data_IF_883919405079
#
_entry.id   IF_883919405079
#
_cell.length_a   1.000
_cell.length_b   1.000
_cell.length_c   1.000
_cell.angle_alpha   90.00
_cell.angle_beta   90.00
_cell.angle_gamma   90.00
#
_symmetry.space_group_name_H-M   'P 1'
#
loop_
_entity.id
_entity.type
_entity.pdbx_description
1 polymer ?
#
# COMPACT_ATOMS: atom_id res chain seq x y z
N UNK A 1 23.52 3.19 -30.18
CA UNK A 1 22.67 2.38 -29.63
C UNK A 1 22.76 3.11 -27.98
N UNK A 2 22.16 4.14 -28.08
CA UNK A 2 22.08 5.07 -26.47
C UNK A 2 21.37 4.04 -25.47
N UNK A 3 21.89 3.49 -24.65
CA UNK A 3 21.84 2.49 -23.26
C UNK A 3 21.00 3.83 -22.30
N UNK A 4 19.70 3.73 -22.65
CA UNK A 4 18.90 4.78 -22.32
C UNK A 4 18.77 4.14 -20.06
N UNK A 5 19.87 4.47 -19.48
CA UNK A 5 20.23 4.41 -18.16
C UNK A 5 19.08 4.61 -17.38
N UNK A 6 18.20 3.58 -17.25
CA UNK A 6 16.73 3.83 -16.59
C UNK A 6 17.25 3.94 -15.16
N UNK A 7 17.12 5.61 -14.52
CA UNK A 7 17.39 5.69 -13.36
C UNK A 7 15.78 5.43 -12.53
N UNK A 8 16.53 4.39 -11.95
CA UNK A 8 15.26 4.01 -10.95
C UNK A 8 14.86 4.84 -10.13
N UNK A 9 13.10 5.62 -10.46
CA UNK A 9 12.94 6.49 -9.67
C UNK A 9 12.57 5.44 -8.52
N UNK A 10 13.29 6.69 -7.32
CA UNK A 10 12.46 6.17 -5.74
C UNK A 10 11.85 6.84 -5.42
N UNK A 11 10.34 7.09 -5.29
CA UNK A 11 9.64 7.63 -4.42
C UNK A 11 9.60 7.27 -2.92
N UNK A 12 9.63 8.66 -2.20
CA UNK A 12 9.81 8.87 -0.62
C UNK A 12 8.39 7.74 0.07
N UNK A 13 8.19 7.26 1.05
CA UNK A 13 7.04 6.67 1.80
C UNK A 13 5.71 7.24 2.18
N UNK A 14 5.84 8.45 2.06
CA UNK A 14 5.00 9.47 2.36
C UNK A 14 4.53 9.33 1.28
N UNK A 15 5.15 10.04 -0.13
CA UNK A 15 3.99 10.12 -1.06
C UNK A 15 3.88 8.98 -1.65
N UNK A 16 4.49 7.24 -1.55
CA UNK A 16 3.48 6.63 -1.56
C UNK A 16 2.17 5.93 -1.38
N UNK A 17 2.17 6.53 0.10
CA UNK A 17 0.94 6.21 1.08
C UNK A 17 0.28 7.19 0.38
N UNK A 18 0.54 8.74 0.15
CA UNK A 18 -0.70 9.58 -0.63
C UNK A 18 -1.26 8.91 -1.72
N UNK A 19 -0.47 8.83 -3.11
CA UNK A 19 -0.72 7.58 -4.13
C UNK A 19 -2.11 6.40 -3.33
N UNK A 20 -1.35 5.54 -2.58
CA UNK A 20 -2.32 4.61 -2.17
C UNK A 20 -3.67 4.87 -1.33
N UNK A 21 -3.96 6.50 -1.00
CA UNK A 21 -4.97 6.44 -0.36
C UNK A 21 -4.72 5.41 1.16
N UNK A 22 -3.36 5.33 1.44
CA UNK A 22 -3.11 4.49 2.81
C UNK A 22 -1.80 5.39 3.67
N UNK A 23 -1.47 4.40 4.77
CA UNK A 23 -0.55 4.89 5.80
C UNK A 23 1.02 4.58 5.05
N UNK A 24 2.09 5.57 5.66
CA UNK A 24 3.54 4.73 5.91
C UNK A 24 3.90 3.42 6.19
N UNK A 25 2.92 3.23 7.45
CA UNK A 25 3.40 2.29 8.07
C UNK A 25 2.60 1.18 7.29
N UNK A 26 1.50 0.90 6.41
CA UNK A 26 0.89 0.23 5.64
C UNK A 26 1.61 0.05 4.33
N UNK A 27 2.26 1.18 3.63
CA UNK A 27 3.59 1.23 3.02
C UNK A 27 4.86 -0.07 3.37
N UNK A 28 5.17 0.37 4.28
CA UNK A 28 6.19 -0.73 5.10
C UNK A 28 5.52 -2.60 5.07
N UNK A 29 4.52 -2.41 5.22
CA UNK A 29 3.70 -3.60 5.70
C UNK A 29 3.77 -4.49 4.07
N UNK A 30 3.42 -3.58 3.00
CA UNK A 30 3.58 -4.07 1.30
C UNK A 30 4.72 -3.99 1.32
N UNK A 31 5.84 -3.50 1.31
CA UNK A 31 7.13 -4.03 1.38
C UNK A 31 7.86 -5.24 1.61
N UNK A 32 7.59 -5.61 3.05
CA UNK A 32 7.74 -6.66 4.14
C UNK A 32 6.53 -7.97 3.79
N UNK A 33 5.66 -7.39 2.60
CA UNK A 33 5.01 -8.73 2.04
C UNK A 33 5.73 -9.38 0.70
N UNK A 34 6.40 -8.33 0.38
CA UNK A 34 7.03 -8.51 -1.06
C UNK A 34 5.89 -7.70 -2.49
N UNK A 35 5.11 -7.00 -1.69
CA UNK A 35 4.20 -6.33 -2.84
C UNK A 35 4.93 -5.01 -3.38
N UNK A 36 5.60 -4.67 -2.79
CA UNK A 36 6.37 -3.27 -3.39
C UNK A 36 7.84 -3.46 -3.19
N UNK A 37 8.79 -2.87 -3.90
CA UNK A 37 10.36 -2.68 -3.89
C UNK A 37 10.60 -1.41 -3.23
N UNK A 38 10.69 -1.73 -1.96
CA UNK A 38 11.08 -0.91 -0.81
C UNK A 38 12.66 -0.78 -0.51
N UNK A 39 13.66 -0.01 -0.54
CA UNK A 39 14.93 0.47 0.15
C UNK A 39 15.09 1.25 0.95
N UNK A 40 15.69 0.97 2.08
CA UNK A 40 16.05 1.99 3.23
C UNK A 40 17.43 2.77 3.20
N UNK A 41 17.29 3.76 2.66
CA UNK A 41 18.18 4.58 2.53
C UNK A 41 18.44 5.99 3.75
N UNK A 42 19.41 6.12 4.49
CA UNK A 42 20.09 7.08 5.60
C UNK A 42 18.55 7.45 6.58
N UNK A 43 17.89 6.41 7.34
CA UNK A 43 16.89 5.86 7.80
C UNK A 43 15.28 6.69 7.17
N UNK A 44 15.58 6.83 6.11
CA UNK A 44 14.15 7.03 4.92
C UNK A 44 14.05 5.80 4.13
N UNK A 45 12.58 5.19 4.18
CA UNK A 45 12.53 4.36 3.26
C UNK A 45 11.75 5.34 1.93
N UNK A 46 12.23 4.74 1.20
CA UNK A 46 12.11 4.83 -0.88
C UNK A 46 11.21 3.48 -0.88
N UNK A 47 10.53 3.65 -2.51
CA UNK A 47 10.03 2.57 -2.71
C UNK A 47 10.13 3.32 -4.50
N UNK A 48 10.52 1.83 -4.94
CA UNK A 48 10.47 2.13 -6.70
C UNK A 48 9.32 2.45 -6.91
N UNK A 49 9.40 2.96 -8.17
CA UNK A 49 8.12 4.06 -8.70
C UNK A 49 7.39 2.46 -9.98
N UNK A 50 8.51 1.69 -10.88
CA UNK A 50 7.56 0.63 -11.49
C UNK A 50 6.75 -0.01 -10.42
N UNK A 51 7.37 -0.87 -9.14
CA UNK A 51 6.33 -1.62 -8.18
C UNK A 51 5.25 -0.87 -7.92
N UNK A 52 5.41 0.17 -7.73
CA UNK A 52 4.42 1.06 -7.46
C UNK A 52 3.23 0.94 -8.38
N UNK A 53 3.45 1.07 -10.11
CA UNK A 53 2.80 1.11 -10.63
C UNK A 53 2.33 -0.56 -11.22
N UNK A 54 3.06 -0.89 -10.99
CA UNK A 54 2.89 -2.72 -11.07
C UNK A 54 1.83 -3.26 -9.89
N UNK A 55 1.68 -2.38 -8.67
CA UNK A 55 0.46 -2.81 -7.58
C UNK A 55 -0.56 -2.05 -8.41
N UNK A 56 -0.63 -0.83 -8.23
CA UNK A 56 -1.91 -0.59 -8.88
C UNK A 56 -2.27 -0.88 -10.11
N UNK A 57 -1.79 -1.40 -11.22
CA UNK A 57 -2.72 -1.79 -12.17
C UNK A 57 -2.59 -2.96 -11.80
N UNK A 58 -1.85 -4.09 -10.74
CA UNK A 58 -2.70 -5.42 -10.36
C UNK A 58 -3.76 -5.16 -9.69
N UNK A 59 -4.03 -4.30 -8.69
CA UNK A 59 -5.33 -3.78 -7.95
C UNK A 59 -6.46 -3.75 -8.72
N UNK A 60 -6.53 -3.22 -9.97
CA UNK A 60 -7.71 -3.18 -10.51
C UNK A 60 -8.65 -4.29 -11.32
N UNK A 61 -8.37 -5.72 -10.81
CA UNK A 61 -8.68 -6.96 -10.98
C UNK A 61 -9.35 -7.53 -9.51
N UNK A 62 -9.06 -7.02 -8.20
CA UNK A 62 -8.57 -7.24 -6.69
C UNK A 62 -9.75 -7.08 -5.88
N UNK A 63 -10.43 -6.49 -6.26
CA UNK A 63 -11.78 -5.62 -4.97
C UNK A 63 -11.37 -4.95 -3.98
N UNK A 64 -11.46 -4.03 -3.76
CA UNK A 64 -11.77 -3.17 -2.61
C UNK A 64 -12.87 -3.41 -1.94
N UNK A 65 -12.81 -4.38 -0.75
CA UNK A 65 -13.59 -4.54 0.09
C UNK A 65 -13.73 -3.22 0.40
N UNK A 66 -15.36 -2.43 0.18
CA UNK A 66 -15.56 -1.30 1.16
C UNK A 66 -15.36 -1.62 2.25
N UNK A 67 -14.76 -0.84 3.63
CA UNK A 67 -14.92 -1.46 4.55
C UNK A 67 -16.81 -0.98 5.09
N UNK A 68 -17.54 -2.25 5.13
CA UNK A 68 -18.78 -2.12 5.81
C UNK A 68 -18.64 -2.13 7.34
N UNK A 69 -19.33 -0.80 7.64
CA UNK A 69 -19.50 0.10 8.93
C UNK A 69 -20.16 -1.35 9.67
N UNK A 70 -19.73 -2.10 10.13
CA UNK A 70 -20.47 -2.93 11.18
C UNK A 70 -20.29 -2.64 12.37
N UNK A 71 -20.16 -1.24 12.51
CA UNK A 71 -20.55 -0.22 13.60
C UNK A 71 -21.34 0.29 13.52
N UNK A 72 -23.17 -0.17 14.00
CA UNK A 72 -24.54 -0.10 13.51
C UNK A 72 -25.81 -0.26 14.09
N UNK A 73 -25.68 -0.78 15.11
CA UNK A 73 -26.52 -0.89 16.12
C UNK A 73 -26.03 -2.36 17.56
N UNK A 74 -25.58 -1.63 18.94
CA UNK A 74 -25.83 -2.12 19.54
C UNK A 74 -27.36 -2.69 20.18
N UNK A 75 -27.25 -4.14 20.09
CA UNK A 75 -28.66 -4.74 20.58
C UNK A 75 -28.36 -5.84 21.31
N UNK A 76 -28.71 -5.74 22.23
CA UNK A 76 -28.20 -6.22 23.50
C UNK A 76 -27.99 -8.21 23.24
N UNK A 77 -26.60 -8.34 24.60
CA UNK A 77 -26.78 -9.51 25.25
C UNK A 77 -27.93 -9.86 25.80
N UNK A 78 -29.26 -10.36 24.93
CA UNK A 78 -30.21 -11.53 25.63
C UNK A 78 -29.86 -12.63 25.21
N UNK A 79 -29.29 -13.34 26.51
CA UNK A 79 -29.85 -14.88 26.77
C UNK A 79 -31.38 -15.39 26.65
N UNK A 80 -31.31 -16.38 26.32
CA UNK A 80 -32.55 -16.87 26.61
C UNK A 80 -32.28 -18.44 27.31
N UNK A 81 -33.09 -18.73 28.51
CA UNK A 81 -33.34 -20.28 28.93
C UNK A 81 -34.25 -20.16 27.82
#
# INVERSE_FOLDING_TARGET
MDTVSHRKQLLDIDEVAMKLGTTPLNVLLYIKRGELNGEENEGNWYVESQSLEALISGQDGGGAAPCTPACGHGNGCGGCH
#
